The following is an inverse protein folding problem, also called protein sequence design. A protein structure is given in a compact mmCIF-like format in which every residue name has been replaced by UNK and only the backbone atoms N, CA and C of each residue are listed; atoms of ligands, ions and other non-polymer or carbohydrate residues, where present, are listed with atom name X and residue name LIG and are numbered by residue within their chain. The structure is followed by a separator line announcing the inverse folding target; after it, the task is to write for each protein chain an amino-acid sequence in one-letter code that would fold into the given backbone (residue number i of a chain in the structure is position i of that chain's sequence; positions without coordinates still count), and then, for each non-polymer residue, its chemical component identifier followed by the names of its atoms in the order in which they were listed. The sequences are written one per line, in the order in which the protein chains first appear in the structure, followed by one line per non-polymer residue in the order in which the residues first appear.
data_IF_666225289021
#
_entry.id   IF_666225289021
#
_cell.length_a   1.000
_cell.length_b   1.000
_cell.length_c   1.000
_cell.angle_alpha   90.00
_cell.angle_beta   90.00
_cell.angle_gamma   90.00
#
_symmetry.space_group_name_H-M   'P 1'
#
loop_
_entity.id
_entity.type
_entity.pdbx_description
1 polymer ?
#
# COMPACT_ATOMS: atom_id res chain seq x y z
N UNK A 1 -6.69 40.54 -21.79
CA UNK A 1 -5.34 40.36 -20.77
C UNK A 1 -4.99 38.30 -21.46
N UNK A 2 -4.27 38.12 -21.73
CA UNK A 2 -3.99 36.68 -22.40
C UNK A 2 -2.72 36.60 -21.94
N UNK A 3 -3.03 35.24 -20.75
CA UNK A 3 -2.28 34.84 -19.49
C UNK A 3 -0.93 34.34 -20.46
N UNK A 4 0.61 34.67 -20.13
CA UNK A 4 1.69 34.12 -20.53
C UNK A 4 2.17 32.92 -20.13
N UNK A 5 1.11 31.98 -19.99
CA UNK A 5 1.25 30.35 -19.92
C UNK A 5 0.93 29.57 -20.77
N UNK A 6 -0.13 29.87 -21.95
CA UNK A 6 -0.37 29.35 -22.77
C UNK A 6 0.70 29.38 -23.95
N UNK A 7 2.02 29.22 -23.53
CA UNK A 7 3.31 29.27 -24.17
C UNK A 7 3.16 27.56 -24.43
N UNK A 8 2.21 26.99 -25.27
CA UNK A 8 3.11 26.23 -26.24
C UNK A 8 3.74 24.52 -25.79
N UNK A 9 4.78 24.65 -24.42
CA UNK A 9 5.32 23.51 -23.87
C UNK A 9 4.28 22.36 -22.87
N UNK A 10 3.60 23.23 -22.30
CA UNK A 10 2.53 22.76 -20.97
C UNK A 10 1.46 22.32 -21.22
N UNK A 11 0.71 23.04 -22.56
CA UNK A 11 -0.35 22.81 -22.61
C UNK A 11 -0.25 22.87 -24.03
N UNK A 12 0.00 21.99 -25.07
CA UNK A 12 -0.22 21.94 -26.48
C UNK A 12 -1.38 21.96 -27.03
N UNK A 13 -1.47 23.18 -28.02
CA UNK A 13 -2.52 22.84 -29.09
C UNK A 13 -2.98 21.63 -29.24
N UNK A 14 -2.25 20.46 -29.55
CA UNK A 14 -2.65 19.05 -30.24
C UNK A 14 -3.60 18.83 -29.53
N UNK A 15 -3.57 19.22 -28.00
CA UNK A 15 -4.44 18.87 -26.63
C UNK A 15 -4.79 19.29 -25.83
N UNK A 16 -6.18 20.39 -26.19
CA UNK A 16 -6.98 21.17 -26.15
C UNK A 16 -7.81 20.97 -24.49
N UNK A 17 -8.35 19.49 -24.62
CA UNK A 17 -8.92 18.77 -23.97
C UNK A 17 -8.56 19.18 -22.24
N UNK A 18 -6.87 18.89 -22.59
CA UNK A 18 -5.95 19.05 -21.13
C UNK A 18 -6.11 20.61 -20.35
N UNK A 19 -5.99 21.46 -21.54
CA UNK A 19 -6.11 22.84 -20.70
C UNK A 19 -7.56 22.83 -20.56
N UNK A 20 -8.39 22.40 -21.61
CA UNK A 20 -9.82 22.75 -21.11
C UNK A 20 -10.46 22.01 -19.61
N UNK A 21 -9.98 20.94 -19.04
CA UNK A 21 -9.94 20.35 -18.20
C UNK A 21 -9.26 20.63 -16.77
N UNK A 22 -8.42 21.20 -17.18
CA UNK A 22 -7.43 21.72 -15.55
C UNK A 22 -7.83 23.35 -15.91
N UNK A 23 -8.09 23.93 -16.94
CA UNK A 23 -8.95 25.58 -16.28
C UNK A 23 -10.26 25.12 -15.86
N UNK A 24 -11.35 24.44 -15.64
CA UNK A 24 -12.35 24.33 -15.13
C UNK A 24 -12.22 23.86 -13.63
N UNK A 25 -11.16 22.90 -13.47
CA UNK A 25 -11.42 22.81 -12.23
C UNK A 25 -10.31 23.73 -11.46
N UNK A 26 -9.18 24.46 -12.02
CA UNK A 26 -8.35 24.92 -11.32
C UNK A 26 -8.36 26.61 -11.63
N UNK A 27 -8.79 26.86 -13.33
CA UNK A 27 -9.13 28.17 -13.14
C UNK A 27 -7.12 28.94 -13.49
N UNK A 28 -7.89 29.47 -15.02
CA UNK A 28 -6.49 29.99 -15.67
C UNK A 28 -5.27 30.75 -14.51
N UNK A 29 -5.93 31.59 -13.81
CA UNK A 29 -4.68 32.34 -13.52
C UNK A 29 -4.13 30.81 -12.42
N UNK A 30 -4.99 30.49 -11.44
CA UNK A 30 -4.60 29.67 -10.30
C UNK A 30 -3.44 29.02 -10.43
N UNK A 31 -4.06 28.68 -12.02
CA UNK A 31 -2.49 27.16 -12.70
C UNK A 31 -1.13 28.39 -13.08
N UNK A 32 -1.25 29.11 -13.52
CA UNK A 32 0.00 30.59 -13.51
C UNK A 32 0.37 30.50 -12.23
N UNK A 33 -0.31 30.96 -11.01
CA UNK A 33 0.80 31.09 -9.82
C UNK A 33 1.28 29.80 -9.61
N UNK A 34 0.54 28.37 -9.62
CA UNK A 34 0.82 27.48 -9.10
C UNK A 34 2.14 26.46 -9.53
N UNK A 35 2.21 26.86 -11.07
CA UNK A 35 3.62 27.07 -11.65
C UNK A 35 4.66 27.79 -11.54
N UNK A 36 4.20 28.75 -11.57
CA UNK A 36 4.91 30.19 -11.17
C UNK A 36 5.67 29.56 -10.13
N UNK A 37 5.21 29.69 -9.15
CA UNK A 37 6.12 28.58 -7.90
C UNK A 37 6.88 27.85 -7.92
N UNK A 38 6.69 27.15 -8.97
CA UNK A 38 7.64 25.70 -9.21
C UNK A 38 8.92 26.14 -9.79
N UNK A 39 10.19 25.46 -9.74
CA UNK A 39 11.00 24.79 -10.43
C UNK A 39 10.71 25.05 -11.70
N UNK A 40 11.32 25.70 -12.82
CA UNK A 40 11.05 25.38 -14.17
C UNK A 40 10.81 23.77 -14.65
N UNK A 41 12.32 22.78 -13.91
CA UNK A 41 12.21 21.35 -14.39
C UNK A 41 11.16 20.34 -13.67
N UNK A 42 10.38 21.18 -12.83
CA UNK A 42 9.03 20.36 -12.19
C UNK A 42 8.18 20.89 -13.16
N UNK A 43 7.90 21.46 -13.75
CA UNK A 43 6.58 22.42 -14.19
C UNK A 43 5.66 21.46 -14.73
N UNK A 44 6.31 20.53 -15.46
CA UNK A 44 5.86 19.72 -16.98
C UNK A 44 5.02 18.70 -16.01
N UNK A 45 5.89 17.67 -15.30
CA UNK A 45 5.33 17.32 -14.04
C UNK A 45 4.43 17.25 -13.17
N UNK A 46 4.63 19.19 -12.63
CA UNK A 46 3.46 19.55 -12.06
C UNK A 46 2.00 19.76 -12.66
N UNK A 47 2.05 19.94 -14.14
CA UNK A 47 1.17 20.27 -15.01
C UNK A 47 0.83 18.87 -15.56
N UNK A 48 1.24 17.99 -15.59
CA UNK A 48 0.87 16.27 -16.04
C UNK A 48 -0.23 15.73 -14.34
N UNK A 49 0.40 16.28 -13.80
CA UNK A 49 -0.45 15.95 -11.94
C UNK A 49 -1.68 16.96 -12.03
N UNK A 50 -1.86 18.29 -12.24
CA UNK A 50 -2.88 19.00 -12.28
C UNK A 50 -4.32 18.65 -13.41
N UNK A 51 -3.40 17.70 -14.48
CA UNK A 51 -4.26 17.24 -14.86
C UNK A 51 -4.70 16.25 -14.90
N UNK A 52 -4.38 14.89 -14.34
CA UNK A 52 -4.82 13.63 -13.92
C UNK A 52 -5.60 14.15 -12.91
N UNK A 53 -5.28 15.33 -12.22
CA UNK A 53 -6.97 15.75 -10.85
C UNK A 53 -7.37 16.08 -11.42
N UNK A 54 -7.49 17.03 -12.28
CA UNK A 54 -8.95 17.97 -12.75
C UNK A 54 -9.26 16.97 -13.67
N UNK A 55 -8.81 15.68 -14.08
CA UNK A 55 -9.97 15.06 -15.20
C UNK A 55 -10.51 13.94 -14.54
N UNK A 56 -9.88 13.57 -12.94
CA UNK A 56 -11.10 12.42 -12.32
C UNK A 56 -12.02 13.37 -11.51
N UNK A 57 -11.56 14.77 -11.31
CA UNK A 57 -12.36 15.70 -10.67
C UNK A 57 -13.65 15.89 -10.98
N UNK A 58 -13.63 16.06 -12.71
CA UNK A 58 -14.42 16.15 -14.00
C UNK A 58 -15.36 14.76 -13.71
N UNK A 59 -14.63 13.42 -13.52
CA UNK A 59 -15.21 12.48 -13.53
C UNK A 59 -16.24 12.02 -12.44
N UNK A 60 -15.56 12.44 -11.10
CA UNK A 60 -16.07 12.52 -10.16
C UNK A 60 -15.97 13.85 -9.57
N UNK A 61 -17.77 14.49 -9.04
CA UNK A 61 -17.94 15.85 -8.99
C UNK A 61 -18.28 15.85 -7.76
N UNK A 62 -17.44 14.59 -6.73
CA UNK A 62 -18.02 14.96 -5.38
C UNK A 62 -16.99 14.72 -4.59
N UNK A 63 -16.20 13.23 -5.45
CA UNK A 63 -14.58 13.20 -4.07
C UNK A 63 -13.42 13.52 -5.10
N UNK A 64 -13.47 13.28 -6.08
CA UNK A 64 -12.18 12.77 -7.68
C UNK A 64 -11.52 12.42 -7.37
N UNK A 65 -10.44 12.86 -7.00
CA UNK A 65 -8.84 11.95 -6.59
C UNK A 65 -8.84 11.66 -5.02
N UNK A 66 -9.75 12.22 -3.92
CA UNK A 66 -9.94 11.56 -2.81
C UNK A 66 -10.19 10.11 -2.92
N UNK A 67 -11.41 9.61 -3.59
CA UNK A 67 -11.89 8.24 -3.59
C UNK A 67 -11.14 7.51 -3.92
N UNK A 68 -10.07 7.75 -4.56
CA UNK A 68 -9.02 6.93 -5.43
C UNK A 68 -7.83 6.45 -4.18
N UNK A 69 -7.77 7.75 -3.58
CA UNK A 69 -6.69 7.83 -2.42
C UNK A 69 -7.43 6.52 -1.46
N UNK A 70 -8.65 7.14 -0.71
CA UNK A 70 -9.65 6.19 -0.42
C UNK A 70 -9.40 4.83 -0.20
N UNK A 71 -9.82 3.94 -1.42
CA UNK A 71 -9.51 3.20 -1.83
C UNK A 71 -8.18 2.37 -1.71
N UNK A 72 -7.12 3.05 -2.05
CA UNK A 72 -5.76 2.76 -1.85
C UNK A 72 -5.09 2.34 -0.62
N UNK A 73 -6.05 3.27 0.32
CA UNK A 73 -5.85 3.06 1.68
C UNK A 73 -6.32 2.20 2.39
N UNK A 74 -7.37 1.23 2.15
CA UNK A 74 -8.14 0.62 2.07
C UNK A 74 -8.06 -0.59 2.00
N UNK A 75 -7.21 -0.86 0.80
CA UNK A 75 -6.59 -2.18 0.02
C UNK A 75 -5.40 -2.35 0.78
N UNK A 76 -4.53 -1.26 0.96
CA UNK A 76 -3.45 -1.55 1.99
C UNK A 76 -3.75 -2.19 3.25
N UNK A 77 -4.84 -1.62 4.04
CA UNK A 77 -5.26 -1.96 5.02
C UNK A 77 -5.51 -3.53 5.23
N UNK A 78 -6.32 -4.12 4.09
CA UNK A 78 -6.77 -4.74 4.18
C UNK A 78 -5.64 -6.08 3.99
N UNK A 79 -4.70 -5.54 2.93
CA UNK A 79 -3.40 -6.46 2.73
C UNK A 79 -2.28 -6.41 4.17
N UNK A 80 -2.65 -5.67 4.65
CA UNK A 80 -1.57 -5.55 5.81
C UNK A 80 -2.33 -6.46 7.04
N UNK A 81 -3.73 -6.49 7.14
CA UNK A 81 -4.89 -7.45 8.06
C UNK A 81 -4.99 -9.02 7.45
N UNK A 82 -4.47 -9.02 6.32
CA UNK A 82 -4.13 -10.43 5.54
C UNK A 82 -2.83 -10.82 6.30
N UNK A 83 -1.81 -10.23 6.16
CA UNK A 83 -0.15 -10.66 6.65
C UNK A 83 -0.55 -10.53 8.45
N UNK A 84 -1.20 -9.82 8.84
CA UNK A 84 -1.25 -10.20 10.49
C UNK A 84 -2.13 -11.53 10.80
N UNK A 85 -2.79 -11.78 9.83
CA UNK A 85 -3.24 -13.29 9.87
C UNK A 85 -2.92 -14.20 9.81
N UNK A 86 -1.95 -14.47 8.80
CA UNK A 86 -1.40 -15.62 7.87
C UNK A 86 -0.26 -15.93 9.11
N UNK A 87 0.45 -14.76 9.90
CA UNK A 87 1.50 -14.69 10.22
C UNK A 87 1.33 -15.05 12.12
N UNK A 88 0.37 -14.59 12.36
CA UNK A 88 -0.60 -15.11 13.05
C UNK A 88 -0.76 -16.26 13.30
N UNK A 89 -1.32 -17.20 12.35
CA UNK A 89 -1.50 -18.38 12.14
C UNK A 89 -0.38 -19.54 11.96
N UNK A 90 0.76 -18.90 11.49
CA UNK A 90 1.61 -19.52 11.09
C UNK A 90 2.75 -19.78 12.62
N UNK A 91 2.26 -18.77 13.91
CA UNK A 91 2.62 -18.41 14.95
C UNK A 91 1.99 -19.21 15.93
N UNK A 92 0.66 -19.96 15.94
CA UNK A 92 0.14 -20.59 16.50
C UNK A 92 0.27 -22.13 16.21
N UNK A 93 0.70 -22.53 14.84
CA UNK A 93 1.47 -24.26 14.21
C UNK A 93 1.88 -24.17 15.11
N UNK A 94 3.23 -23.35 14.88
CA UNK A 94 4.60 -23.43 15.49
C UNK A 94 4.46 -23.44 16.78
N UNK A 95 3.93 -23.00 17.38
CA UNK A 95 3.98 -23.15 18.93
C UNK A 95 3.02 -24.70 19.32
N UNK A 96 2.05 -25.14 18.75
CA UNK A 96 1.42 -26.45 18.76
C UNK A 96 1.97 -27.38 18.52
N UNK A 97 2.87 -27.51 17.38
CA UNK A 97 3.92 -28.36 17.13
C UNK A 97 5.16 -28.70 18.01
N UNK A 98 6.12 -27.35 18.64
CA UNK A 98 6.44 -27.24 19.93
C UNK A 98 5.97 -28.52 21.33
N UNK A 99 4.77 -27.59 21.77
CA UNK A 99 4.15 -28.51 22.65
C UNK A 99 4.11 -29.90 22.47
N UNK A 100 3.44 -30.27 21.16
CA UNK A 100 3.58 -31.55 20.69
C UNK A 100 4.69 -32.46 20.56
N UNK A 101 6.18 -31.85 20.42
CA UNK A 101 7.33 -32.34 20.78
C UNK A 101 7.32 -32.87 21.96
N UNK A 102 7.17 -31.73 23.00
CA UNK A 102 7.64 -31.68 24.11
C UNK A 102 6.70 -32.89 24.87
N UNK A 103 5.89 -33.02 24.43
CA UNK A 103 5.07 -34.28 25.32
C UNK A 103 5.39 -35.91 24.60
N UNK A 104 5.93 -35.68 23.42
CA UNK A 104 6.15 -36.77 22.67
C UNK A 104 7.59 -37.39 23.37
N UNK A 105 8.56 -36.15 23.50
CA UNK A 105 9.91 -36.52 24.26
C UNK A 105 9.60 -36.77 25.93
N UNK A 106 8.57 -36.56 26.51
CA UNK A 106 8.18 -37.29 27.70
C UNK A 106 7.74 -38.43 27.59
N UNK A 107 7.19 -39.13 26.99
CA UNK A 107 6.59 -40.65 26.81
C UNK A 107 7.95 -41.45 26.01
N UNK A 108 8.70 -40.86 25.44
CA UNK A 108 9.74 -41.92 25.20
C UNK A 108 10.95 -42.03 26.21
N UNK A 109 11.11 -40.51 27.00
CA UNK A 109 11.72 -41.03 28.09
C UNK A 109 11.43 -41.34 29.45
N UNK A 110 10.33 -41.58 29.10
CA UNK A 110 9.48 -43.38 30.49
C UNK A 110 9.57 -43.93 30.10
N UNK A 111 9.34 -44.65 28.83
CA UNK A 111 9.61 -45.94 28.02
C UNK A 111 11.44 -46.46 28.70
N UNK A 112 12.46 -45.60 28.52
CA UNK A 112 13.96 -46.07 28.26
C UNK A 112 13.73 -46.03 30.19
N UNK A 113 13.41 -45.48 30.63
CA UNK A 113 13.21 -45.36 32.25
C UNK A 113 13.03 -46.83 32.96
N UNK A 114 11.62 -47.50 32.54
CA UNK A 114 11.23 -48.10 32.69
C UNK A 114 12.04 -49.41 32.26
N UNK A 115 12.63 -49.73 31.02
CA UNK A 115 13.78 -50.90 30.38
C UNK A 115 14.83 -50.62 31.63
N UNK A 116 15.42 -49.33 32.12
CA UNK A 116 16.82 -49.59 32.77
C UNK A 116 16.86 -50.10 34.40
N UNK A 117 15.49 -49.99 34.84
CA UNK A 117 15.01 -50.44 35.76
C UNK A 117 14.75 -51.77 36.16
N UNK A 118 14.30 -52.52 34.96
CA UNK A 118 13.88 -53.86 34.97
C UNK A 118 15.41 -54.51 34.71
N UNK A 119 15.61 -53.99 34.00
CA UNK A 119 17.29 -54.62 33.60
C UNK A 119 18.36 -55.21 35.34
N UNK A 120 18.20 -53.53 36.04
CA UNK A 120 18.96 -53.40 37.05
C UNK A 120 18.34 -54.31 38.11
N UNK A 121 16.98 -54.36 38.04
CA UNK A 121 16.40 -55.56 39.03
C UNK A 121 16.64 -57.17 39.06
N UNK A 122 16.91 -57.17 37.97
CA UNK A 122 17.52 -58.71 37.53
C UNK A 122 18.81 -58.95 37.00
N UNK A 123 19.44 -58.42 37.61
CA UNK A 123 21.19 -58.31 37.72
C UNK A 123 21.73 -58.42 39.42
N UNK A 124 20.55 -58.34 40.42
CA UNK A 124 21.06 -59.16 41.36
C UNK A 124 20.82 -60.22 42.12
#
# INVERSE_FOLDING_TARGET
MRSRLCSGTLFPPSNPERFACVHKIFGAGNITKMLQQLPVHVREAAADCMFYEASIRVEDPIYGCVKIISQLQQDLFQAQSEMAKTKAQIAFYNAQQQLNQQQQNMVDGVDDNYQQDLHSEYSR
#
